data_IF_454847090554
#
_entry.id   IF_454847090554
#
_cell.length_a   1.000
_cell.length_b   1.000
_cell.length_c   1.000
_cell.angle_alpha   90.00
_cell.angle_beta   90.00
_cell.angle_gamma   90.00
#
_symmetry.space_group_name_H-M   'P 1'
#
loop_
_entity.id
_entity.type
_entity.pdbx_description
1 polymer ?
#
# COMPACT_ATOMS: atom_id res chain seq x y z
N UNK A 1 -11.21 27.26 -4.89
CA UNK A 1 -9.68 27.97 -4.77
C UNK A 1 -9.15 28.70 -3.75
N UNK A 2 -7.59 28.58 -3.48
CA UNK A 2 -6.76 29.09 -2.52
C UNK A 2 -6.05 29.54 -3.73
N UNK A 3 -6.41 30.90 -3.78
CA UNK A 3 -5.39 31.97 -4.37
C UNK A 3 -3.89 32.08 -3.45
N UNK A 4 -3.02 31.47 -4.09
CA UNK A 4 -1.60 32.04 -2.90
C UNK A 4 -1.40 33.51 -3.56
N UNK A 5 -2.04 34.66 -2.93
CA UNK A 5 -1.84 35.57 -2.51
C UNK A 5 -1.23 36.58 -1.10
N UNK A 6 -0.48 37.09 -0.59
CA UNK A 6 -0.17 37.07 0.92
C UNK A 6 -0.71 37.78 1.15
N UNK A 7 -1.38 37.14 2.18
CA UNK A 7 -2.07 37.42 3.70
C UNK A 7 -3.04 36.08 4.02
N UNK A 8 -2.33 36.02 4.99
CA UNK A 8 -2.29 34.41 5.76
C UNK A 8 -4.14 34.27 6.19
N UNK A 9 -4.81 33.08 5.53
CA UNK A 9 -5.74 32.13 5.92
C UNK A 9 -4.72 31.89 6.91
N UNK A 10 -5.55 31.67 8.20
CA UNK A 10 -4.67 30.88 8.87
C UNK A 10 -5.93 30.11 9.31
N UNK A 11 -6.54 29.26 8.26
CA UNK A 11 -7.26 27.87 8.56
C UNK A 11 -6.53 26.93 7.28
N UNK A 12 -5.75 25.52 8.50
CA UNK A 12 -5.45 24.57 7.76
C UNK A 12 -6.56 23.79 7.49
N UNK A 13 -6.79 24.33 6.20
CA UNK A 13 -7.95 23.12 5.12
C UNK A 13 -6.94 21.88 4.53
N UNK A 14 -7.22 20.88 5.20
CA UNK A 14 -6.34 19.73 4.81
C UNK A 14 -6.82 19.48 3.78
N UNK A 15 -7.99 19.49 3.02
CA UNK A 15 -8.31 19.28 1.95
C UNK A 15 -9.69 20.02 1.09
N UNK A 16 -9.73 19.91 -0.31
CA UNK A 16 -10.64 20.48 -1.26
C UNK A 16 -11.41 19.49 -2.08
N UNK A 17 -12.69 19.46 -2.32
CA UNK A 17 -13.40 18.39 -2.76
C UNK A 17 -13.94 19.29 -4.10
N UNK A 18 -13.53 18.80 -5.46
CA UNK A 18 -14.35 19.56 -6.47
C UNK A 18 -15.29 18.76 -7.40
N UNK A 19 -16.43 18.65 -7.51
CA UNK A 19 -17.30 17.89 -8.64
C UNK A 19 -16.54 18.34 -9.95
N UNK A 20 -16.63 17.45 -10.63
CA UNK A 20 -16.39 17.61 -12.07
C UNK A 20 -17.51 16.75 -12.51
N UNK A 21 -17.97 17.05 -13.57
CA UNK A 21 -18.79 16.31 -14.84
C UNK A 21 -17.76 15.69 -15.89
N UNK A 22 -17.27 14.63 -15.83
CA UNK A 22 -16.36 13.68 -16.31
C UNK A 22 -16.32 12.01 -16.62
N UNK A 23 -16.71 11.24 -17.33
CA UNK A 23 -16.86 10.00 -17.54
C UNK A 23 -16.22 9.12 -16.75
N UNK A 24 -15.04 9.50 -16.22
CA UNK A 24 -13.87 8.51 -15.34
C UNK A 24 -14.12 8.65 -13.67
N UNK A 25 -15.12 9.79 -13.47
CA UNK A 25 -15.47 9.75 -12.11
C UNK A 25 -16.69 9.71 -11.90
N UNK A 26 -16.94 8.64 -12.93
CA UNK A 26 -18.25 7.50 -12.67
C UNK A 26 -17.88 6.66 -11.75
N UNK A 27 -16.31 6.18 -12.00
CA UNK A 27 -15.75 4.73 -11.98
C UNK A 27 -14.75 5.12 -10.51
N UNK A 28 -14.15 6.39 -10.35
CA UNK A 28 -13.42 6.20 -9.62
C UNK A 28 -13.18 7.90 -8.61
N UNK A 29 -12.67 8.32 -7.35
CA UNK A 29 -12.07 9.21 -6.92
C UNK A 29 -10.99 9.81 -7.28
N UNK A 30 -10.71 10.74 -7.78
CA UNK A 30 -9.33 10.91 -7.88
C UNK A 30 -9.20 12.30 -6.89
N UNK A 31 -7.59 11.60 -6.28
CA UNK A 31 -6.92 12.65 -5.36
C UNK A 31 -5.82 13.15 -5.78
N UNK A 32 -5.62 14.64 -5.78
CA UNK A 32 -4.42 15.37 -6.34
C UNK A 32 -3.77 15.00 -5.00
N UNK A 33 -2.38 14.93 -5.19
CA UNK A 33 -1.45 15.00 -3.82
C UNK A 33 -0.78 16.10 -3.70
N UNK A 34 0.46 16.88 -3.13
CA UNK A 34 0.89 17.88 -3.69
C UNK A 34 1.91 17.20 -3.69
N UNK A 35 2.85 17.96 -4.78
CA UNK A 35 4.18 17.68 -4.97
C UNK A 35 5.08 17.17 -3.80
N UNK A 36 5.58 16.17 -4.25
CA UNK A 36 6.98 15.39 -3.15
C UNK A 36 7.91 16.42 -2.98
N UNK A 37 8.44 16.77 -2.09
CA UNK A 37 9.75 17.45 -2.01
C UNK A 37 9.30 19.00 -2.23
N UNK A 38 8.29 19.46 -1.64
CA UNK A 38 7.73 20.55 -1.60
C UNK A 38 8.27 20.72 -0.04
N UNK A 39 8.46 22.44 0.61
CA UNK A 39 8.91 22.75 1.67
C UNK A 39 9.07 22.92 3.13
N UNK A 40 7.18 22.08 2.79
CA UNK A 40 6.66 22.19 3.97
C UNK A 40 6.68 19.80 4.38
N UNK A 41 7.42 19.71 5.47
CA UNK A 41 7.29 18.65 5.52
C UNK A 41 5.54 17.88 6.20
N UNK A 42 4.88 18.58 6.48
CA UNK A 42 3.42 18.31 6.35
C UNK A 42 2.70 18.45 5.54
N UNK A 43 3.21 18.61 3.85
CA UNK A 43 2.65 17.78 2.95
C UNK A 43 3.14 16.44 2.41
N UNK A 44 4.17 16.37 3.05
CA UNK A 44 4.64 14.98 2.45
C UNK A 44 3.93 13.97 3.69
N UNK A 45 3.84 13.75 5.10
CA UNK A 45 2.88 13.18 5.55
C UNK A 45 1.56 12.99 5.01
N UNK A 46 0.86 14.08 4.82
CA UNK A 46 -0.30 14.21 4.19
C UNK A 46 -0.38 13.05 2.73
N UNK A 47 0.61 13.59 2.15
CA UNK A 47 0.80 12.69 0.42
C UNK A 47 0.57 11.07 0.98
N UNK A 48 1.86 11.10 1.87
CA UNK A 48 2.16 9.27 2.09
C UNK A 48 0.86 8.92 2.62
N UNK A 49 0.36 9.47 3.44
CA UNK A 49 -1.45 8.92 4.67
C UNK A 49 -2.07 8.53 3.80
N UNK A 50 -2.05 9.45 2.26
CA UNK A 50 -3.41 9.44 1.60
C UNK A 50 -3.00 8.82 0.29
N UNK A 51 -1.89 8.16 0.29
CA UNK A 51 -1.42 7.42 -1.09
C UNK A 51 -1.54 6.01 -0.57
N UNK A 52 -1.50 6.00 0.96
CA UNK A 52 -1.68 4.10 1.47
C UNK A 52 -2.73 3.93 1.33
N UNK A 53 -3.99 4.66 1.23
CA UNK A 53 -5.50 4.47 0.64
C UNK A 53 -5.78 4.36 -0.44
N UNK A 54 -4.85 4.25 -1.64
CA UNK A 54 -5.33 4.84 -2.99
C UNK A 54 -5.72 3.13 -3.27
N UNK A 55 -6.21 2.96 -4.24
CA UNK A 55 -6.27 1.90 -5.12
C UNK A 55 -5.34 1.62 -5.99
N UNK A 56 -5.18 2.63 -6.81
CA UNK A 56 -4.45 3.39 -7.80
C UNK A 56 -3.27 4.01 -7.76
N UNK A 57 -2.40 3.99 -8.24
CA UNK A 57 -1.32 5.39 -8.20
C UNK A 57 -0.48 5.66 -9.20
N UNK A 58 -1.38 6.81 -9.41
CA UNK A 58 -0.46 7.54 -11.03
C UNK A 58 0.23 8.23 -10.56
N UNK A 59 1.76 8.21 -10.98
CA UNK A 59 3.17 9.14 -10.76
C UNK A 59 3.42 10.02 -11.89
N UNK A 60 3.47 11.22 -11.58
CA UNK A 60 3.66 12.05 -13.47
C UNK A 60 5.28 12.52 -13.13
N UNK A 61 5.99 12.23 -14.09
CA UNK A 61 7.42 12.85 -14.12
C UNK A 61 7.16 13.67 -15.69
N UNK A 62 8.23 15.10 -15.20
CA UNK A 62 8.40 15.35 -16.65
C UNK A 62 9.21 14.35 -17.72
N UNK A 63 8.47 14.28 -19.22
CA UNK A 63 9.27 13.53 -19.95
C UNK A 63 11.05 13.99 -20.27
N UNK A 64 11.21 15.61 -20.39
CA UNK A 64 12.50 16.03 -20.32
C UNK A 64 13.44 15.79 -19.46
N UNK A 65 12.92 15.13 -17.75
CA UNK A 65 14.00 14.76 -16.58
C UNK A 65 13.58 14.11 -16.27
N UNK A 66 12.54 12.64 -17.01
CA UNK A 66 11.64 11.70 -16.64
C UNK A 66 12.85 10.87 -15.27
N UNK A 67 11.91 10.65 -14.22
CA UNK A 67 11.85 9.68 -12.79
C UNK A 67 13.75 9.87 -12.54
N UNK A 68 13.93 11.83 -11.76
CA UNK A 68 14.82 12.13 -11.04
C UNK A 68 15.03 10.96 -9.34
N UNK A 69 16.22 11.40 -8.82
CA UNK A 69 16.20 10.89 -7.71
C UNK A 69 15.25 10.68 -6.51
N UNK A 70 14.59 12.08 -6.40
CA UNK A 70 13.63 12.39 -5.49
C UNK A 70 12.17 11.40 -6.05
N UNK A 71 12.16 11.22 -7.64
CA UNK A 71 10.91 10.77 -8.25
C UNK A 71 11.05 9.17 -7.79
N UNK A 72 11.83 8.72 -7.93
CA UNK A 72 12.64 7.50 -7.66
C UNK A 72 12.34 7.17 -5.97
N UNK A 73 12.65 7.79 -4.60
CA UNK A 73 12.64 7.62 -4.13
C UNK A 73 11.00 7.86 -3.30
N UNK A 74 10.17 8.61 -4.03
CA UNK A 74 8.87 8.29 -3.61
C UNK A 74 7.94 7.28 -3.95
N UNK A 75 8.56 6.96 -5.30
CA UNK A 75 7.95 5.68 -6.06
C UNK A 75 8.32 4.68 -5.41
N UNK A 76 9.50 4.28 -4.75
CA UNK A 76 9.89 2.83 -4.15
C UNK A 76 9.13 3.34 -2.67
N UNK A 77 8.97 4.10 -2.39
CA UNK A 77 8.27 4.00 -0.78
C UNK A 77 6.61 3.82 -0.89
N UNK A 78 6.06 4.44 -2.03
CA UNK A 78 4.45 4.48 -2.11
C UNK A 78 4.00 3.16 -2.74
N UNK A 79 4.89 2.43 -4.04
CA UNK A 79 4.64 1.12 -4.42
C UNK A 79 4.44 -0.13 -3.59
N UNK A 80 5.14 0.10 -2.24
CA UNK A 80 5.51 -0.60 -1.20
C UNK A 80 3.88 -0.61 -0.71
N UNK A 81 3.37 0.30 -0.24
CA UNK A 81 1.96 0.22 0.39
C UNK A 81 0.94 0.47 -1.02
N UNK A 82 1.31 0.46 -1.63
CA UNK A 82 0.43 -0.06 -2.89
C UNK A 82 -0.48 -1.56 -3.37
N UNK A 83 -1.49 -1.85 -3.06
CA UNK A 83 -2.56 -2.76 -2.47
C UNK A 83 -2.49 -3.80 -3.26
N UNK A 84 -1.84 -4.81 -3.11
CA UNK A 84 -1.64 -5.91 -4.33
C UNK A 84 -3.06 -6.79 -4.62
N UNK A 85 -3.57 -5.80 -5.66
CA UNK A 85 -5.03 -6.20 -6.62
C UNK A 85 -4.91 -7.88 -7.31
N UNK A 86 -3.39 -7.89 -8.24
CA UNK A 86 -3.00 -8.76 -9.00
C UNK A 86 -3.19 -9.60 -8.46
N UNK A 87 -4.01 -11.20 -8.56
CA UNK A 87 -3.38 -12.49 -8.18
C UNK A 87 -3.26 -13.48 -9.04
N UNK A 88 -2.59 -14.11 -9.76
CA UNK A 88 -2.43 -14.94 -10.37
C UNK A 88 -3.04 -16.37 -10.72
N UNK A 89 -4.09 -16.14 -11.38
CA UNK A 89 -5.11 -17.07 -11.88
C UNK A 89 -6.91 -16.75 -11.02
N UNK A 90 -6.95 -16.11 -10.40
CA UNK A 90 -8.16 -15.33 -9.67
C UNK A 90 -8.93 -14.92 -10.80
N UNK A 91 -8.35 -13.03 -10.98
CA UNK A 91 -9.09 -11.86 -11.49
C UNK A 91 -8.26 -11.55 -12.44
N UNK A 92 -7.60 -11.93 -13.46
CA UNK A 92 -6.98 -11.69 -14.81
C UNK A 92 -5.99 -10.27 -14.58
N UNK A 93 -6.15 -9.47 -13.64
CA UNK A 93 -5.03 -8.06 -13.26
C UNK A 93 -3.72 -8.79 -14.01
N UNK A 94 -3.08 -8.39 -14.33
CA UNK A 94 -1.59 -8.58 -15.00
C UNK A 94 -0.53 -7.69 -13.74
N UNK A 95 0.65 -8.18 -13.50
CA UNK A 95 1.37 -7.73 -12.01
C UNK A 95 1.46 -5.84 -12.11
N UNK A 96 1.08 -5.67 -10.95
CA UNK A 96 1.17 -4.06 -11.29
C UNK A 96 0.33 -3.06 -12.01
N UNK A 97 -0.93 -4.09 -12.15
CA UNK A 97 -2.15 -3.30 -13.05
C UNK A 97 -2.17 -1.48 -12.29
N UNK A 98 -2.15 -1.79 -11.24
CA UNK A 98 -2.31 -0.66 -10.77
C UNK A 98 -1.70 0.18 -10.21
N UNK A 99 -0.65 0.47 -10.77
CA UNK A 99 0.81 1.09 -10.99
C UNK A 99 0.90 1.91 -12.49
N UNK A 100 0.73 3.56 -12.36
CA UNK A 100 1.05 3.92 -13.79
C UNK A 100 2.50 4.81 -13.51
N UNK A 101 3.34 4.99 -13.88
CA UNK A 101 4.64 5.55 -14.16
C UNK A 101 4.29 6.39 -15.19
N UNK A 102 4.30 8.19 -15.32
CA UNK A 102 3.63 8.36 -16.82
C UNK A 102 4.37 9.65 -17.05
N UNK A 103 5.30 9.98 -18.61
CA UNK A 103 6.59 10.56 -18.72
C UNK A 103 4.89 11.28 -18.98
N UNK A 104 5.35 12.43 -18.57
CA UNK A 104 4.34 13.88 -18.67
C UNK A 104 4.68 14.80 -19.38
N UNK A 105 3.79 15.67 -20.37
CA UNK A 105 4.69 16.37 -21.58
C UNK A 105 5.67 15.92 -22.64
N UNK A 106 5.07 14.52 -23.21
CA UNK A 106 5.96 13.81 -24.25
C UNK A 106 6.44 14.41 -25.39
N UNK A 107 5.18 15.54 -25.76
CA UNK A 107 5.76 16.00 -26.71
C UNK A 107 6.92 17.05 -27.03
N UNK A 108 7.28 17.18 -25.66
CA UNK A 108 8.89 18.22 -25.57
C UNK A 108 9.77 17.19 -26.05
N UNK A 109 9.84 15.52 -26.06
CA UNK A 109 11.13 15.16 -25.95
C UNK A 109 10.88 14.95 -27.65
N UNK A 110 11.57 15.89 -28.59
CA UNK A 110 12.26 15.33 -29.76
C UNK A 110 10.58 15.06 -31.01
N UNK A 111 9.67 16.52 -30.66
CA UNK A 111 8.31 16.13 -30.84
C UNK A 111 7.28 15.05 -30.57
N UNK A 112 7.45 14.20 -30.13
CA UNK A 112 6.89 13.04 -29.06
C UNK A 112 7.69 12.06 -29.93
N UNK A 113 8.46 11.95 -30.32
CA UNK A 113 9.18 10.60 -31.19
C UNK A 113 9.28 9.38 -29.98
N UNK A 114 8.63 8.17 -30.94
CA UNK A 114 8.42 7.05 -30.06
C UNK A 114 9.35 6.57 -30.00
N UNK A 115 10.63 6.56 -30.58
CA UNK A 115 12.17 5.93 -30.05
C UNK A 115 12.76 6.67 -29.04
N UNK A 116 12.46 7.98 -29.58
CA UNK A 116 13.36 8.80 -28.25
C UNK A 116 12.52 8.76 -26.88
N UNK A 117 11.20 8.23 -26.74
CA UNK A 117 10.51 8.10 -25.28
C UNK A 117 10.62 7.14 -24.97
N UNK A 118 10.93 5.68 -26.17
CA UNK A 118 11.01 4.39 -25.65
C UNK A 118 12.38 4.19 -25.27
N UNK A 119 13.16 5.29 -25.07
CA UNK A 119 14.31 4.97 -24.60
C UNK A 119 14.68 5.62 -23.10
N UNK A 120 13.83 6.86 -23.35
CA UNK A 120 13.39 7.62 -22.28
C UNK A 120 12.88 6.79 -20.67
N UNK A 121 11.51 6.33 -21.33
CA UNK A 121 11.00 5.10 -20.49
C UNK A 121 12.04 4.24 -19.74
N UNK A 122 12.65 3.63 -20.79
CA UNK A 122 13.74 2.74 -20.45
C UNK A 122 14.90 2.84 -19.56
N UNK A 123 15.40 4.07 -19.60
CA UNK A 123 16.75 4.12 -18.92
C UNK A 123 15.84 5.10 -17.63
N UNK A 124 14.56 5.48 -17.59
CA UNK A 124 13.78 5.38 -15.81
C UNK A 124 13.50 4.44 -15.33
N UNK A 125 13.27 3.17 -16.11
CA UNK A 125 13.21 1.90 -15.64
C UNK A 125 14.36 1.27 -15.00
N UNK A 126 15.69 1.45 -15.99
CA UNK A 126 16.85 0.72 -15.53
C UNK A 126 17.32 1.42 -14.29
N UNK A 127 17.24 2.91 -14.29
CA UNK A 127 17.36 3.63 -12.66
C UNK A 127 16.26 3.39 -11.89
N UNK A 128 15.31 3.14 -11.99
CA UNK A 128 14.28 2.47 -10.61
C UNK A 128 14.93 1.25 -10.34
N UNK A 129 14.79 0.42 -10.94
CA UNK A 129 15.26 -0.72 -10.87
C UNK A 129 16.49 -0.84 -10.15
N UNK A 130 17.73 -0.19 -10.47
CA UNK A 130 18.78 -0.35 -10.15
C UNK A 130 18.93 0.09 -8.25
N UNK A 131 18.30 1.00 -8.19
CA UNK A 131 17.83 1.67 -6.49
C UNK A 131 17.33 0.14 -5.73
N UNK A 132 16.47 -0.54 -6.23
CA UNK A 132 15.64 -1.62 -5.45
C UNK A 132 16.75 -2.80 -4.98
N UNK A 133 16.60 -3.49 -3.57
CA UNK A 133 17.30 -4.59 -3.39
C UNK A 133 16.66 -5.70 -3.95
N UNK A 134 17.30 -6.72 -4.39
CA UNK A 134 16.67 -8.34 -4.59
C UNK A 134 15.55 -8.74 -3.66
N UNK A 135 15.30 -8.09 -3.15
CA UNK A 135 14.06 -8.48 -1.80
C UNK A 135 13.18 -7.74 -1.79
N UNK A 136 13.00 -6.47 -2.97
CA UNK A 136 12.11 -5.37 -2.93
C UNK A 136 10.74 -6.10 -3.24
N UNK A 137 10.56 -7.11 -4.27
CA UNK A 137 9.45 -7.50 -4.66
C UNK A 137 8.78 -8.48 -3.91
N UNK A 138 9.83 -9.34 -3.31
CA UNK A 138 9.45 -10.73 -2.40
C UNK A 138 8.15 -10.85 -2.04
N UNK A 139 8.05 -9.67 -0.72
CA UNK A 139 6.24 -9.98 -0.24
C UNK A 139 4.93 -9.60 -1.26
N UNK A 140 5.10 -8.69 -2.52
CA UNK A 140 4.54 -8.22 -3.28
C UNK A 140 3.92 -10.03 -4.12
N UNK A 141 5.42 -10.67 -4.54
CA UNK A 141 5.35 -11.80 -5.29
C UNK A 141 4.74 -12.77 -4.60
N UNK A 142 4.87 -13.34 -2.96
CA UNK A 142 4.30 -14.07 -2.47
C UNK A 142 2.78 -13.86 -2.54
N UNK A 143 2.17 -13.08 -2.34
CA UNK A 143 1.08 -12.63 -1.87
C UNK A 143 0.05 -12.45 -3.46
N UNK A 144 0.71 -12.09 -4.68
CA UNK A 144 0.22 -11.74 -6.29
C UNK A 144 0.34 -13.32 -6.76
N UNK A 145 1.36 -14.24 -6.27
CA UNK A 145 1.92 -15.23 -6.92
C UNK A 145 2.15 -15.08 -8.69
N UNK A 146 2.69 -13.99 -8.63
CA UNK A 146 3.44 -13.21 -9.90
C UNK A 146 5.05 -13.33 -9.71
N UNK A 147 5.94 -12.94 -10.93
CA UNK A 147 7.05 -12.57 -10.64
C UNK A 147 6.90 -11.23 -11.02
N UNK A 148 7.67 -10.26 -10.50
CA UNK A 148 8.13 -9.09 -10.91
C UNK A 148 9.14 -8.85 -11.28
N UNK A 149 9.73 -8.98 -12.82
CA UNK A 149 10.80 -9.03 -13.65
C UNK A 149 10.83 -7.31 -14.53
N UNK A 150 12.02 -6.97 -14.49
CA UNK A 150 12.29 -5.89 -15.36
C UNK A 150 11.39 -5.49 -16.54
N UNK A 151 10.78 -6.74 -17.06
CA UNK A 151 9.83 -6.35 -18.55
C UNK A 151 8.61 -5.98 -18.31
N UNK A 152 7.91 -6.44 -16.45
CA UNK A 152 6.96 -6.74 -16.18
C UNK A 152 6.75 -4.72 -15.34
N UNK A 153 8.11 -4.57 -14.85
CA UNK A 153 8.09 -3.32 -14.11
C UNK A 153 8.34 -2.21 -15.20
N UNK A 154 8.67 -2.43 -16.27
CA UNK A 154 8.80 -1.35 -17.65
C UNK A 154 7.80 -1.48 -18.32
N UNK A 155 6.43 -2.27 -18.18
CA UNK A 155 5.44 -2.35 -18.54
C UNK A 155 4.38 -1.29 -17.98
N UNK A 156 4.61 -0.65 -17.27
CA UNK A 156 3.85 0.16 -16.17
C UNK A 156 4.50 1.44 -16.44
N UNK A 157 5.05 1.90 -17.53
CA UNK A 157 5.77 3.38 -17.69
C UNK A 157 5.40 3.58 -19.09
N UNK A 158 4.57 4.91 -18.80
CA UNK A 158 3.71 5.15 -20.01
C UNK A 158 4.40 6.96 -20.31
N UNK A 159 4.10 7.34 -21.61
CA UNK A 159 4.03 8.63 -21.72
C UNK A 159 2.35 9.00 -21.83
N UNK A 160 2.48 10.49 -21.63
CA UNK A 160 1.18 11.35 -21.68
C UNK A 160 1.75 12.96 -22.05
N UNK A 161 0.58 13.06 -23.15
CA UNK A 161 0.77 14.48 -23.77
C UNK A 161 -1.13 14.97 -24.36
N UNK A 162 -1.21 16.06 -23.79
CA UNK A 162 -2.54 16.67 -24.15
C UNK A 162 -2.41 17.16 -25.85
N UNK A 163 -1.93 17.17 -26.61
CA UNK A 163 -1.16 17.43 -27.65
C UNK A 163 -0.94 16.33 -28.73
N UNK A 164 -0.52 15.03 -28.35
CA UNK A 164 -0.50 14.09 -29.46
C UNK A 164 -1.20 12.75 -29.21
N UNK A 165 -2.48 12.66 -29.32
CA UNK A 165 -3.23 11.60 -29.00
C UNK A 165 -3.11 10.00 -28.85
N UNK A 166 -1.90 9.39 -29.88
CA UNK A 166 -1.64 8.39 -30.20
C UNK A 166 -0.83 7.60 -28.78
N UNK A 167 -0.12 9.09 -28.31
CA UNK A 167 1.04 9.29 -27.09
C UNK A 167 0.13 8.33 -25.40
N UNK A 168 -1.00 8.72 -25.28
CA UNK A 168 -1.50 8.68 -24.65
C UNK A 168 -2.75 7.49 -24.53
N UNK A 169 -3.22 6.76 -25.68
CA UNK A 169 -3.89 5.81 -25.65
C UNK A 169 -3.32 4.68 -25.06
N UNK A 170 -1.99 4.27 -25.00
CA UNK A 170 -1.49 2.81 -24.38
C UNK A 170 -2.04 3.28 -22.97
N UNK A 171 -1.19 4.72 -22.07
CA UNK A 171 -2.19 5.07 -20.52
C UNK A 171 -2.98 4.52 -20.30
N UNK A 172 -4.52 5.72 -21.29
CA UNK A 172 -5.88 5.32 -21.36
C UNK A 172 -6.58 3.88 -21.45
N UNK A 173 -5.79 3.15 -22.05
CA UNK A 173 -6.67 1.89 -22.21
C UNK A 173 -6.19 0.79 -20.82
N UNK A 174 -5.19 1.22 -20.75
CA UNK A 174 -4.87 0.22 -19.25
C UNK A 174 -5.54 0.97 -17.86
N UNK A 175 -5.35 2.28 -18.08
CA UNK A 175 -6.03 2.65 -17.22
C UNK A 175 -7.29 2.40 -17.00
N UNK A 176 -8.38 2.69 -17.97
CA UNK A 176 -9.94 2.17 -18.08
C UNK A 176 -9.98 0.37 -17.88
N UNK A 177 -8.98 -0.12 -18.46
CA UNK A 177 -9.13 -1.56 -18.15
C UNK A 177 -9.00 -2.05 -16.53
N UNK A 178 -8.00 -1.26 -16.00
CA UNK A 178 -8.08 -1.58 -14.34
C UNK A 178 -9.41 -0.93 -13.59
N UNK A 179 -9.76 0.54 -14.07
CA UNK A 179 -10.65 0.83 -13.26
C UNK A 179 -12.09 0.29 -13.47
N UNK A 180 -12.38 -0.59 -14.83
CA UNK A 180 -13.31 -1.64 -14.51
C UNK A 180 -13.28 -2.57 -14.04
N UNK A 181 -11.92 -3.21 -13.86
CA UNK A 181 -12.33 -4.53 -12.87
C UNK A 181 -12.49 -4.27 -11.34
N UNK A 182 -11.45 -3.28 -10.88
CA UNK A 182 -11.33 -3.17 -9.15
C UNK A 182 -12.49 -3.03 -8.42
N UNK A 183 -13.99 -2.82 -9.47
CA UNK A 183 -15.06 -2.66 -8.62
C UNK A 183 -15.45 -4.06 -8.00
N UNK A 184 -15.28 -5.16 -8.90
CA UNK A 184 -15.08 -6.35 -8.90
C UNK A 184 -14.65 -6.96 -8.29
N UNK A 185 -13.29 -6.62 -7.67
CA UNK A 185 -12.53 -7.44 -6.88
C UNK A 185 -13.33 -6.74 -5.91
N UNK A 186 -13.06 -5.48 -5.57
CA UNK A 186 -13.48 -4.84 -3.86
C UNK A 186 -15.05 -5.44 -3.55
N UNK A 187 -16.22 -5.31 -4.64
CA UNK A 187 -17.33 -6.03 -3.99
C UNK A 187 -17.19 -7.55 -3.58
N UNK A 188 -16.68 -8.22 -4.50
CA UNK A 188 -16.27 -9.68 -3.73
C UNK A 188 -15.01 -9.76 -2.53
N UNK A 189 -14.12 -9.42 -2.72
CA UNK A 189 -13.70 -9.24 -1.22
C UNK A 189 -14.92 -8.61 0.24
N UNK A 190 -15.80 -7.82 -0.63
CA UNK A 190 -16.40 -7.09 0.75
C UNK A 190 -17.63 -7.99 0.79
N UNK A 191 -18.32 -8.61 -0.19
CA UNK A 191 -19.06 -9.86 0.12
C UNK A 191 -18.55 -10.99 0.91
N UNK A 192 -17.35 -11.71 0.40
CA UNK A 192 -16.57 -12.65 1.03
C UNK A 192 -16.48 -12.03 2.53
N UNK A 193 -16.23 -10.81 3.27
CA UNK A 193 -15.75 -10.66 4.05
C UNK A 193 -17.36 -10.09 5.32
N UNK A 194 -17.89 -9.93 4.72
CA UNK A 194 -19.88 -9.89 5.09
C UNK A 194 -20.07 -11.52 5.09
N UNK A 195 -20.30 -12.42 4.52
CA UNK A 195 -20.38 -13.14 4.91
C UNK A 195 -19.55 -14.09 5.62
N UNK A 196 -18.29 -14.18 5.61
CA UNK A 196 -17.53 -14.58 6.88
C UNK A 196 -17.67 -13.71 8.15
N UNK A 197 -17.97 -12.74 8.42
CA UNK A 197 -18.51 -11.81 9.43
C UNK A 197 -20.48 -12.40 10.00
N UNK A 198 -21.24 -12.57 9.10
CA UNK A 198 -22.39 -13.62 8.82
C UNK A 198 -22.26 -14.78 9.69
N UNK A 199 -21.85 -15.65 9.26
CA UNK A 199 -21.51 -16.61 9.97
C UNK A 199 -20.57 -16.94 10.96
N UNK A 200 -19.99 -15.95 11.53
CA UNK A 200 -19.49 -15.77 12.87
C UNK A 200 -20.62 -15.54 14.11
N UNK A 201 -21.30 -14.64 13.52
CA UNK A 201 -22.78 -14.01 14.29
C UNK A 201 -23.82 -15.01 14.41
N UNK A 202 -24.10 -15.12 13.18
CA UNK A 202 -25.47 -15.88 13.14
C UNK A 202 -25.38 -17.62 14.08
N UNK A 203 -24.89 -18.22 14.77
CA UNK A 203 -24.88 -18.92 15.91
C UNK A 203 -25.49 -18.56 16.78
N UNK A 204 -24.71 -17.25 17.65
CA UNK A 204 -24.71 -16.67 18.55
C UNK A 204 -26.54 -15.99 18.58
N UNK A 205 -26.99 -15.35 17.23
CA UNK A 205 -28.39 -14.87 17.44
C UNK A 205 -29.45 -15.89 17.19
N UNK A 206 -29.13 -17.28 16.61
CA UNK A 206 -29.75 -18.22 16.66
C UNK A 206 -29.92 -18.89 18.17
N UNK A 207 -29.22 -18.87 18.91
CA UNK A 207 -29.17 -19.13 20.28
C UNK A 207 -29.39 -18.02 21.46
N UNK A 208 -29.72 -16.83 21.08
CA UNK A 208 -30.65 -16.06 21.58
C UNK A 208 -32.09 -16.18 21.21
N UNK A 209 -32.09 -16.43 20.01
CA UNK A 209 -33.56 -16.38 19.68
C UNK A 209 -34.59 -17.14 20.24
N UNK A 210 -33.64 -18.27 20.20
CA UNK A 210 -33.77 -19.74 20.78
C UNK A 210 -34.06 -19.66 22.39
N UNK A 211 -33.24 -18.61 23.29
CA UNK A 211 -33.53 -18.09 24.81
C UNK A 211 -34.98 -17.61 24.65
N UNK A 212 -34.90 -16.62 24.04
CA UNK A 212 -36.27 -15.64 24.00
C UNK A 212 -37.92 -16.68 23.36
N UNK A 213 -37.40 -17.54 22.80
CA UNK A 213 -39.06 -17.94 22.31
C UNK A 213 -39.02 -18.77 23.79
N UNK A 214 -38.12 -19.67 24.50
CA UNK A 214 -38.46 -20.44 25.63
C UNK A 214 -38.70 -19.56 26.95
N UNK A 215 -38.77 -18.22 26.56
CA UNK A 215 -38.75 -17.64 28.02
C UNK A 215 -40.66 -17.16 27.66
N UNK A 216 -41.21 -17.20 26.81
CA UNK A 216 -42.76 -16.84 26.00
C UNK A 216 -43.41 -17.89 26.61
N UNK A 217 -42.87 -19.30 27.17
CA UNK A 217 -44.26 -20.27 27.70
C UNK A 217 -44.05 -19.92 29.11
N UNK A 218 -43.34 -19.76 29.59
CA UNK A 218 -43.07 -20.19 31.18
C UNK A 218 -42.60 -19.17 32.27
N UNK A 219 -42.89 -18.05 33.23
CA UNK A 219 -42.95 -17.22 33.43
C UNK A 219 -41.56 -17.37 34.80
N UNK A 220 -41.95 -19.05 35.07
CA UNK A 220 -40.91 -19.17 36.34
C UNK A 220 -39.67 -19.89 35.86
N UNK A 221 -39.79 -20.54 34.75
CA UNK A 221 -38.37 -20.22 33.77
C UNK A 221 -37.56 -19.69 33.62
N UNK A 222 -38.20 -18.68 33.14
CA UNK A 222 -38.20 -16.98 32.78
C UNK A 222 -37.23 -16.19 33.74
N UNK A 223 -37.25 -16.46 34.91
CA UNK A 223 -36.64 -15.80 35.89
C UNK A 223 -35.54 -16.58 36.35
N UNK A 224 -35.30 -18.47 36.45
CA UNK A 224 -33.93 -18.86 36.69
C UNK A 224 -33.41 -18.49 35.01
N UNK A 225 -33.82 -18.62 34.13
CA UNK A 225 -33.11 -18.21 32.31
C UNK A 225 -32.50 -17.07 32.23
N UNK A 226 -32.89 -15.72 33.02
CA UNK A 226 -32.65 -14.58 33.24
C UNK A 226 -31.41 -14.20 33.82
N UNK A 227 -31.34 -15.30 35.08
CA UNK A 227 -29.98 -15.37 35.71
C UNK A 227 -29.23 -15.93 35.25
N UNK A 228 -29.46 -17.11 34.41
CA UNK A 228 -28.47 -18.36 33.65
C UNK A 228 -27.89 -17.20 32.95
N UNK A 229 -28.68 -16.30 31.67
CA UNK A 229 -28.54 -15.79 30.70
C UNK A 229 -27.56 -14.58 31.22
N UNK A 230 -27.95 -13.81 32.60
CA UNK A 230 -26.85 -12.83 33.18
C UNK A 230 -25.22 -13.28 33.91
N UNK A 231 -25.60 -14.77 34.20
CA UNK A 231 -24.41 -15.13 34.92
C UNK A 231 -23.49 -15.44 33.17
N UNK A 232 -23.95 -16.10 32.13
CA UNK A 232 -23.26 -16.53 30.91
C UNK A 232 -22.34 -15.09 30.06
N UNK A 233 -23.56 -13.98 30.23
CA UNK A 233 -23.45 -12.37 29.93
C UNK A 233 -22.28 -11.84 30.60
N UNK A 234 -22.45 -12.18 31.98
CA UNK A 234 -20.78 -11.93 32.49
C UNK A 234 -19.67 -12.71 32.16
N UNK A 235 -20.13 -13.84 32.40
CA UNK A 235 -19.00 -14.92 32.33
C UNK A 235 -18.57 -14.44 30.62
N UNK A 236 -19.18 -14.20 29.52
CA UNK A 236 -18.56 -14.27 28.09
C UNK A 236 -18.37 -13.13 28.02
N UNK A 237 -18.41 -11.95 28.91
CA UNK A 237 -17.89 -10.26 29.11
C UNK A 237 -16.35 -10.49 29.57
N UNK A 238 -16.55 -10.98 30.70
CA UNK A 238 -15.18 -11.26 31.60
C UNK A 238 -14.50 -11.90 30.30
N UNK A 239 -14.74 -12.74 30.09
CA UNK A 239 -14.03 -13.67 28.97
C UNK A 239 -13.29 -12.83 27.85
N UNK A 240 -14.25 -12.37 27.23
CA UNK A 240 -13.94 -11.24 26.06
C UNK A 240 -13.01 -10.39 26.96
N UNK A 241 -13.46 -9.81 27.62
CA UNK A 241 -12.09 -8.38 28.56
C UNK A 241 -10.89 -9.10 28.79
N UNK A 242 -11.37 -10.28 28.50
CA UNK A 242 -9.38 -11.15 29.13
C UNK A 242 -8.99 -11.40 27.74
N UNK A 243 -9.52 -11.92 26.69
CA UNK A 243 -9.01 -12.26 25.58
C UNK A 243 -8.53 -11.15 24.80
N UNK A 244 -9.20 -10.05 24.84
CA UNK A 244 -8.74 -8.15 24.52
C UNK A 244 -7.50 -8.15 25.30
N UNK A 245 -7.36 -8.36 26.87
CA UNK A 245 -6.41 -8.16 27.14
C UNK A 245 -5.09 -8.52 26.88
N UNK A 246 -4.80 -9.83 26.79
CA UNK A 246 -4.50 -10.99 25.69
C UNK A 246 -3.85 -10.60 24.69
N UNK A 247 -4.70 -10.38 23.50
CA UNK A 247 -4.90 -9.85 21.78
C UNK A 247 -3.54 -8.54 22.74
N UNK A 248 -4.23 -7.69 23.19
CA UNK A 248 -3.23 -6.13 23.65
C UNK A 248 -2.04 -6.64 24.18
N UNK A 249 -1.47 -7.50 24.99
CA UNK A 249 -0.28 -7.57 25.59
C UNK A 249 0.65 -8.46 24.50
N UNK A 250 0.12 -9.35 23.82
CA UNK A 250 0.41 -10.38 22.89
C UNK A 250 0.99 -8.77 21.50
N UNK A 251 0.01 -7.94 21.55
CA UNK A 251 0.83 -7.03 20.24
C UNK A 251 2.06 -6.17 20.58
N UNK A 252 1.29 -5.97 21.90
CA UNK A 252 2.37 -5.21 22.76
C UNK A 252 3.65 -5.99 23.21
N UNK A 253 3.80 -7.40 23.46
CA UNK A 253 5.26 -8.01 22.79
C UNK A 253 5.42 -8.21 21.43
N UNK A 254 5.04 -8.37 20.91
CA UNK A 254 5.20 -8.99 19.46
C UNK A 254 6.17 -7.48 18.90
N UNK A 255 5.42 -5.93 18.79
CA UNK A 255 5.68 -4.69 18.42
C UNK A 255 6.94 -4.43 19.43
N UNK A 256 7.25 -4.92 20.54
CA UNK A 256 8.26 -4.85 21.58
C UNK A 256 9.71 -5.96 20.98
N UNK A 257 9.14 -6.93 20.52
CA UNK A 257 10.38 -7.80 19.63
C UNK A 257 10.80 -7.43 18.39
N UNK A 258 9.59 -6.72 17.34
CA UNK A 258 10.25 -6.69 15.92
C UNK A 258 10.96 -5.36 16.49
N UNK A 259 10.90 -4.31 17.29
CA UNK A 259 11.27 -3.17 17.09
C UNK A 259 13.19 -3.37 17.33
N UNK A 260 13.05 -4.68 18.83
CA UNK A 260 14.42 -5.28 19.17
C UNK A 260 15.01 -5.74 17.92
N UNK A 261 14.23 -6.58 17.27
CA UNK A 261 14.69 -7.10 15.92
C UNK A 261 15.14 -6.51 15.20
N UNK A 262 14.49 -5.11 14.27
CA UNK A 262 14.85 -4.85 13.65
C UNK A 262 16.49 -3.61 13.62
N UNK A 263 15.98 -2.99 15.10
CA UNK A 263 16.97 -2.53 15.74
C UNK A 263 18.59 -3.07 15.53
N UNK A 264 18.78 -4.05 16.30
CA UNK A 264 19.99 -5.11 16.02
C UNK A 264 20.20 -5.57 14.71
N UNK A 265 19.34 -5.96 13.28
CA UNK A 265 19.48 -5.70 12.30
C UNK A 265 20.35 -4.58 11.86
N UNK A 266 19.41 -3.62 12.00
CA UNK A 266 19.69 -2.02 10.80
C UNK A 266 21.54 -1.88 12.15
N UNK A 267 21.75 -1.72 13.06
CA UNK A 267 22.83 -1.84 13.88
C UNK A 267 23.67 -2.60 13.38
N UNK A 268 23.51 -3.90 12.81
CA UNK A 268 24.74 -4.79 12.59
C UNK A 268 25.45 -4.25 11.17
N UNK A 269 24.00 -3.99 10.21
CA UNK A 269 24.14 -3.98 8.93
C UNK A 269 25.20 -2.05 8.79
N UNK A 270 24.77 -1.31 9.60
CA UNK A 270 25.45 -0.23 9.90
C UNK A 270 26.85 -0.34 10.54
N UNK A 271 27.48 -0.75 10.80
CA UNK A 271 29.00 -0.80 11.73
C UNK A 271 29.77 -0.65 10.43
N UNK A 272 30.96 0.09 10.87
CA UNK A 272 32.13 0.53 10.26
C UNK A 272 32.66 -0.98 9.33
N UNK A 273 32.74 -1.90 10.10
CA UNK A 273 33.26 -3.49 9.60
C UNK A 273 32.55 -4.07 8.50
N UNK A 274 31.30 -3.79 9.19
CA UNK A 274 30.21 -3.96 8.00
C UNK A 274 30.18 -3.48 6.93
N UNK A 275 30.06 -2.34 6.95
CA UNK A 275 30.07 -1.68 5.69
C UNK A 275 30.95 -0.99 4.81
N UNK A 276 32.65 -1.50 5.80
CA UNK A 276 33.78 -1.18 4.72
C UNK A 276 33.87 -2.63 4.35
N UNK A 277 33.21 -4.31 4.50
CA UNK A 277 33.53 -5.03 3.65
C UNK A 277 32.56 -5.80 2.46
N UNK A 278 31.43 -4.12 2.85
CA UNK A 278 30.48 -4.81 1.81
C UNK A 278 30.98 -3.71 0.36
N UNK A 279 31.30 -2.59 1.25
CA UNK A 279 32.41 -1.22 -0.35
C UNK A 279 33.46 -2.60 -1.25
N UNK A 280 34.31 -3.40 0.03
CA UNK A 280 35.10 -3.56 -0.56
C UNK A 280 34.42 -4.81 -1.63
N UNK A 281 33.46 -6.03 -1.48
CA UNK A 281 32.41 -6.57 -2.05
C UNK A 281 32.37 -6.52 -3.18
N UNK A 282 31.75 -5.19 -3.27
CA UNK A 282 30.93 -5.02 -4.32
C UNK A 282 31.83 -3.87 -5.37
N UNK A 283 33.20 -3.61 -5.16
CA UNK A 283 33.70 -2.70 -5.96
C UNK A 283 33.49 -1.07 -5.89
N UNK A 284 33.14 -0.80 -5.17
CA UNK A 284 32.42 0.41 -5.07
C UNK A 284 33.35 1.44 -5.05
N UNK A 285 33.98 2.60 -5.81
CA UNK A 285 34.56 3.61 -6.35
C UNK A 285 34.02 4.78 -5.11
N UNK A 286 35.43 5.30 -5.28
CA UNK A 286 35.06 7.04 -4.54
C UNK A 286 34.72 7.82 -5.57
N UNK A 287 33.22 7.61 -5.79
CA UNK A 287 32.65 8.75 -6.72
C UNK A 287 31.11 8.91 -6.09
N UNK A 288 30.83 9.99 -6.45
CA UNK A 288 28.66 10.52 -5.53
C UNK A 288 28.09 9.43 -6.14
N UNK A 289 28.20 9.28 -7.18
CA UNK A 289 27.13 8.21 -7.67
C UNK A 289 27.03 6.76 -6.94
N UNK A 290 28.36 6.47 -6.92
CA UNK A 290 28.47 5.04 -6.44
C UNK A 290 28.51 5.21 -5.36
N UNK A 291 28.45 6.06 -4.91
CA UNK A 291 27.56 5.41 -2.76
C UNK A 291 26.35 6.14 -2.80
N UNK A 292 25.84 7.30 -3.63
CA UNK A 292 24.76 7.09 -3.16
C UNK A 292 23.83 6.22 -3.39
N UNK A 293 24.00 5.41 -4.95
CA UNK A 293 23.57 4.64 -4.98
C UNK A 293 23.60 3.02 -4.10
N UNK A 294 24.80 3.14 -3.54
CA UNK A 294 25.18 1.94 -2.43
C UNK A 294 24.17 2.13 -1.57
N UNK A 295 24.03 3.25 -0.87
CA UNK A 295 23.56 3.90 0.15
C UNK A 295 21.83 3.63 0.14
N UNK A 296 21.56 3.76 -0.88
CA UNK A 296 20.35 3.56 -1.64
C UNK A 296 19.67 2.09 -1.48
N UNK A 297 20.74 1.33 -1.98
CA UNK A 297 20.27 0.12 -2.36
C UNK A 297 21.06 -0.32 -0.15
N UNK A 298 21.24 0.26 0.65
CA UNK A 298 21.43 -0.20 2.03
C UNK A 298 20.68 0.24 2.66
N UNK A 299 19.79 1.45 2.60
CA UNK A 299 18.69 1.51 3.21
C UNK A 299 17.29 0.77 2.67
N UNK A 300 17.16 0.38 0.82
CA UNK A 300 16.43 -0.54 1.08
C UNK A 300 16.35 -2.28 1.40
N UNK A 301 17.62 -2.48 1.92
CA UNK A 301 17.62 -4.09 1.91
C UNK A 301 17.56 -3.79 3.65
N UNK A 302 17.65 -2.54 4.59
CA UNK A 302 17.26 -2.67 6.04
C UNK A 302 15.50 -2.01 5.68
N UNK A 303 15.20 -1.43 5.17
CA UNK A 303 13.93 -1.29 4.69
C UNK A 303 13.03 -3.23 4.53
N UNK A 304 13.60 -3.36 3.31
CA UNK A 304 12.87 -5.02 3.42
C UNK A 304 12.75 -5.94 4.37
N UNK A 305 14.19 -5.93 5.15
CA UNK A 305 14.11 -7.06 6.45
C UNK A 305 13.45 -6.43 7.39
N UNK A 306 12.98 -5.30 7.68
CA UNK A 306 11.87 -4.61 9.07
C UNK A 306 10.97 -5.07 7.97
N UNK A 307 10.57 -5.37 7.18
CA UNK A 307 8.92 -5.35 6.80
C UNK A 307 8.65 -6.98 6.42
N UNK A 308 9.74 -7.57 5.88
CA UNK A 308 9.09 -9.10 6.07
C UNK A 308 9.54 -9.36 7.66
N UNK A 309 9.82 -8.91 8.69
CA UNK A 309 9.62 -9.23 9.80
C UNK A 309 8.45 -8.68 10.90
N UNK A 310 8.09 -7.55 10.54
CA UNK A 310 6.81 -7.03 10.57
C UNK A 310 6.06 -7.81 9.97
N UNK A 311 5.60 -8.55 8.84
CA UNK A 311 4.56 -9.44 7.89
C UNK A 311 4.66 -10.27 8.79
N UNK A 312 5.69 -11.14 9.43
CA UNK A 312 6.05 -12.19 10.08
C UNK A 312 4.76 -12.42 11.41
N UNK A 313 5.46 -11.01 12.22
CA UNK A 313 5.06 -11.07 13.35
C UNK A 313 3.20 -10.84 13.53
N UNK A 314 2.75 -10.21 12.11
CA UNK A 314 1.44 -9.94 11.79
C UNK A 314 0.53 -11.03 11.32
N UNK A 315 1.46 -12.01 10.94
CA UNK A 315 0.62 -13.59 10.73
C UNK A 315 0.88 -14.11 11.67
N UNK A 316 1.96 -14.36 12.28
CA UNK A 316 1.49 -14.52 13.81
C UNK A 316 0.94 -14.57 14.87
N UNK A 317 0.54 -12.88 14.54
CA UNK A 317 -0.54 -12.22 15.58
C UNK A 317 -1.87 -13.07 14.68
N UNK A 318 -2.01 -12.63 13.78
CA UNK A 318 -3.64 -12.94 12.97
C UNK A 318 -3.83 -14.61 13.07
N UNK A 319 -2.57 -15.58 13.48
CA UNK A 319 -2.41 -16.88 13.61
C UNK A 319 -2.84 -17.20 14.92
N UNK A 320 -2.82 -16.62 15.91
CA UNK A 320 -3.17 -16.44 17.41
C UNK A 320 -5.04 -16.19 18.10
N UNK A 321 -4.52 -14.86 17.11
CA UNK A 321 -6.15 -13.96 17.29
C UNK A 321 -7.83 -14.63 16.64
N UNK A 322 -7.07 -15.87 16.06
CA UNK A 322 -7.92 -16.77 15.35
C UNK A 322 -8.39 -17.87 16.54
N UNK A 323 -7.21 -17.98 16.97
CA UNK A 323 -7.60 -19.31 18.51
C UNK A 323 -7.89 -18.94 19.52
N UNK A 324 -8.47 -17.66 19.69
CA UNK A 324 -9.25 -17.17 20.51
C UNK A 324 -10.82 -16.55 20.47
#
# INVERSE_FOLDING_TARGET
YSTRQGGGLKTEAGSAVVFVDAPILLNCDIIDLPGYGTETASDDVITAKTAAHADVLIYLSLASGFLRIEDIEYLKNNVRTLPVLEKKGENGLKPLANLFVVASHADSVDNGNEISLANILKSGCERYMSTLSDSYWKSRAEESGYDYSPAVIQSRFFTYTTDIPALCEKFRNNLEAVLETIPEIVDTECKESVRAYVARKEPNLEAEIQKYEALVEDRQKYVELLKDIQDSDLERTAENDNKKREIKDLIHSLNGESLNECTKYCTSVLTVDEITRRIKSKGIKNKKEDIQQFASQLQDEMQSKCSDLLKERSEQLSVKVKEY
#
